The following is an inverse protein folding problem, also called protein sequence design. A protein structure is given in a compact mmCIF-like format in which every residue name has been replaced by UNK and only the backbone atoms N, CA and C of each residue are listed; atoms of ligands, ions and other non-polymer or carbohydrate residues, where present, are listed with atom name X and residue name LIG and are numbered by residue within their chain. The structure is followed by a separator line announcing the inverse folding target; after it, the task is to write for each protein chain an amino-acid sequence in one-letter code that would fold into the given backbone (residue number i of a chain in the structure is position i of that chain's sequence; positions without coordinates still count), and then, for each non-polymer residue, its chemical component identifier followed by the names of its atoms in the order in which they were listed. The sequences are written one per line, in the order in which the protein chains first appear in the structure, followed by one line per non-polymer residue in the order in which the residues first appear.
data_IF_384188434016
#
_entry.id   IF_384188434016
#
_cell.length_a   1.000
_cell.length_b   1.000
_cell.length_c   1.000
_cell.angle_alpha   90.00
_cell.angle_beta   90.00
_cell.angle_gamma   90.00
#
_symmetry.space_group_name_H-M   'P 1'
#
loop_
_entity.id
_entity.type
_entity.pdbx_description
1 polymer ?
#
# COMPACT_ATOMS: atom_id res chain seq x y z
N UNK A 1 1.04 -20.49 -0.77
CA UNK A 1 0.48 -20.23 0.40
C UNK A 1 0.24 -18.52 0.39
N UNK A 2 -0.84 -18.01 0.79
CA UNK A 2 -1.34 -16.78 0.33
C UNK A 2 -1.04 -16.44 2.04
N UNK A 3 -0.10 -15.23 2.03
CA UNK A 3 0.41 -14.68 3.45
C UNK A 3 -0.97 -14.11 4.05
N UNK A 4 -1.12 -13.70 5.55
CA UNK A 4 -2.83 -13.72 6.38
C UNK A 4 -2.38 -12.34 6.00
N UNK A 5 -1.58 -10.92 5.21
CA UNK A 5 -1.79 -9.87 4.39
C UNK A 5 -2.62 -10.65 3.11
N UNK A 6 -2.06 -11.08 1.81
CA UNK A 6 -3.29 -10.97 0.71
C UNK A 6 -4.27 -11.73 0.86
N UNK A 7 -4.80 -12.23 2.48
CA UNK A 7 -6.18 -12.19 2.36
C UNK A 7 -6.61 -11.23 2.79
N UNK A 8 -6.34 -10.34 3.74
CA UNK A 8 -6.79 -9.85 4.16
C UNK A 8 -7.03 -8.43 2.99
N UNK A 9 -6.04 -8.33 2.68
CA UNK A 9 -6.21 -6.90 1.54
C UNK A 9 -7.02 -7.71 0.36
N UNK A 10 -7.66 -8.94 0.23
CA UNK A 10 -8.81 -9.28 -0.93
C UNK A 10 -9.88 -8.99 -0.36
N UNK A 11 -9.80 -9.36 1.45
CA UNK A 11 -11.72 -9.18 1.82
C UNK A 11 -11.92 -7.89 1.86
N UNK A 12 -10.61 -6.68 2.17
CA UNK A 12 -10.80 -5.41 1.99
C UNK A 12 -10.97 -4.55 0.85
N UNK A 13 -11.55 -5.33 -0.17
CA UNK A 13 -11.03 -4.46 -1.75
C UNK A 13 -12.06 -3.14 -1.32
N UNK A 14 -12.85 -3.36 -1.19
CA UNK A 14 -14.07 -1.98 -1.06
C UNK A 14 -13.26 -0.83 0.08
N UNK A 15 -12.79 -1.49 0.62
CA UNK A 15 -12.26 -0.50 1.54
C UNK A 15 -10.66 -0.10 1.17
N UNK A 16 -10.01 -0.37 0.48
CA UNK A 16 -8.95 0.03 -0.70
C UNK A 16 -9.25 0.78 -1.54
N UNK A 17 -10.24 0.50 -2.31
CA UNK A 17 -11.17 1.69 -2.95
C UNK A 17 -11.60 3.04 -2.93
N UNK A 18 -12.15 2.99 -1.47
CA UNK A 18 -12.22 4.11 -0.45
C UNK A 18 -11.57 4.61 -0.10
N UNK A 19 -10.38 3.79 0.08
CA UNK A 19 -8.61 5.11 0.41
C UNK A 19 -8.34 5.58 -0.75
N UNK A 20 -8.06 5.20 -2.22
CA UNK A 20 -7.66 5.54 -3.41
C UNK A 20 -8.80 6.32 -3.17
N UNK A 21 -9.72 6.46 -3.57
CA UNK A 21 -10.68 7.58 -3.77
C UNK A 21 -10.74 8.81 -2.92
N UNK A 22 -10.44 8.71 -1.64
CA UNK A 22 -10.41 9.68 -0.52
C UNK A 22 -8.91 10.91 -0.75
N UNK A 23 -8.26 10.30 -2.00
CA UNK A 23 -6.80 11.09 -2.49
C UNK A 23 -7.84 12.41 -2.99
N UNK A 24 -7.22 13.61 -2.32
CA UNK A 24 -7.73 14.80 -3.50
C UNK A 24 -7.14 14.84 -5.17
N UNK A 25 -5.82 14.40 -4.87
CA UNK A 25 -5.10 14.65 -5.98
C UNK A 25 -5.33 13.16 -7.04
N UNK A 26 -5.35 13.60 -8.80
CA UNK A 26 -5.58 12.21 -9.58
C UNK A 26 -4.34 11.60 -9.02
N UNK A 27 -3.16 11.26 -8.55
CA UNK A 27 -1.82 10.72 -8.40
C UNK A 27 -1.56 10.37 -7.22
N UNK A 28 -0.89 9.43 -6.77
CA UNK A 28 -0.78 8.79 -5.37
C UNK A 28 0.58 7.87 -5.20
N UNK A 29 1.47 8.29 -4.23
CA UNK A 29 2.56 7.50 -3.89
C UNK A 29 1.80 6.46 -3.69
N UNK A 30 3.02 5.19 -3.34
CA UNK A 30 2.69 3.61 -2.64
C UNK A 30 2.84 4.31 -0.83
N UNK A 31 3.92 5.45 -0.93
CA UNK A 31 4.29 6.16 0.48
C UNK A 31 2.39 6.54 1.47
N UNK A 32 1.72 7.33 0.02
CA UNK A 32 0.74 8.31 0.57
C UNK A 32 -0.60 7.00 0.72
N UNK A 33 -0.22 5.72 -0.11
CA UNK A 33 -1.50 4.78 -0.02
C UNK A 33 -1.32 3.81 1.47
N UNK A 34 0.27 3.92 1.47
CA UNK A 34 0.14 2.83 2.88
C UNK A 34 0.10 3.91 4.10
N UNK A 35 0.23 5.27 4.58
CA UNK A 35 -0.18 6.11 5.39
C UNK A 35 -1.48 5.98 5.49
N UNK A 36 -2.44 6.32 5.12
CA UNK A 36 -4.34 6.25 4.70
C UNK A 36 -4.26 4.35 5.43
N UNK A 37 -3.29 3.98 4.50
CA UNK A 37 -3.65 1.78 4.94
C UNK A 37 -3.80 1.65 6.41
N UNK A 38 -2.52 2.48 6.88
CA UNK A 38 -2.23 2.28 8.11
C UNK A 38 -3.18 2.77 9.04
N UNK A 39 -3.46 3.58 9.06
CA UNK A 39 -4.36 4.70 9.43
C UNK A 39 -5.77 4.06 9.64
N UNK A 40 -6.22 3.51 8.73
CA UNK A 40 -8.11 2.88 8.50
C UNK A 40 -7.48 1.35 9.17
N UNK A 41 -6.66 0.62 9.03
CA UNK A 41 -6.54 -0.59 9.46
C UNK A 41 -5.76 -0.66 10.80
N UNK A 42 -5.38 -0.04 11.78
CA UNK A 42 -4.14 0.25 12.73
C UNK A 42 -3.52 -0.73 13.61
N UNK A 43 -4.94 -1.60 13.90
CA UNK A 43 -5.19 -2.88 14.72
C UNK A 43 -4.04 -3.85 13.79
N UNK A 44 -4.77 -4.07 12.68
CA UNK A 44 -4.11 -5.02 11.60
C UNK A 44 -2.86 -5.00 11.42
N UNK A 45 -2.53 -3.85 10.68
CA UNK A 45 -1.15 -3.16 10.45
C UNK A 45 -0.12 -3.75 11.58
N UNK A 46 -0.60 -3.10 12.27
CA UNK A 46 0.26 -3.58 13.50
C UNK A 46 0.69 -4.87 13.45
N UNK A 47 -0.50 -5.80 13.54
CA UNK A 47 -0.17 -7.17 13.65
C UNK A 47 0.29 -7.69 12.13
N UNK A 48 -0.14 -7.20 11.00
CA UNK A 48 1.17 -7.89 9.82
C UNK A 48 2.71 -7.23 10.14
N UNK A 49 2.55 -6.53 10.92
CA UNK A 49 4.54 -5.82 10.89
C UNK A 49 5.00 -6.91 12.07
N UNK A 50 4.15 -7.49 13.12
CA UNK A 50 4.52 -8.29 14.31
C UNK A 50 4.76 -9.60 13.49
N UNK A 51 4.11 -9.99 12.63
CA UNK A 51 4.27 -11.31 12.42
C UNK A 51 5.66 -11.24 11.58
N UNK A 52 5.82 -10.12 11.10
CA UNK A 52 6.99 -10.47 10.42
C UNK A 52 8.84 -10.03 10.81
N UNK A 53 8.24 -9.51 12.30
CA UNK A 53 9.13 -8.87 13.13
C UNK A 53 10.43 -9.63 12.94
N UNK A 54 10.73 -10.94 12.79
CA UNK A 54 12.02 -11.56 12.95
C UNK A 54 12.39 -11.60 11.72
N UNK A 55 12.25 -10.37 10.63
CA UNK A 55 13.13 -10.60 9.70
C UNK A 55 14.12 -9.56 10.02
N UNK A 56 13.74 -8.62 10.66
CA UNK A 56 14.36 -7.36 10.90
C UNK A 56 13.95 -6.50 9.62
N UNK A 57 12.79 -6.66 8.98
CA UNK A 57 12.54 -5.92 7.81
C UNK A 57 10.84 -5.86 7.89
N UNK A 58 10.36 -6.11 8.75
CA UNK A 58 9.02 -6.11 8.77
C UNK A 58 7.83 -4.87 7.73
N UNK A 59 8.40 -3.75 7.95
CA UNK A 59 8.28 -2.64 7.20
C UNK A 59 8.05 -2.76 5.83
N UNK A 60 9.31 -3.68 4.90
CA UNK A 60 9.78 -3.32 4.13
C UNK A 60 9.04 -4.59 3.32
N UNK A 61 8.61 -6.28 3.81
CA UNK A 61 7.86 -6.70 3.76
C UNK A 61 6.81 -6.97 3.56
N UNK A 62 5.58 -6.04 4.41
CA UNK A 62 4.33 -5.64 4.60
C UNK A 62 4.22 -4.18 3.03
N UNK A 63 5.25 -3.53 3.27
CA UNK A 63 5.17 -2.51 2.44
C UNK A 63 5.03 -2.98 0.77
N UNK A 64 5.72 -3.99 0.50
CA UNK A 64 5.89 -4.72 -0.61
C UNK A 64 4.60 -5.73 -0.77
N UNK A 65 4.34 -6.46 0.31
CA UNK A 65 3.09 -6.78 0.10
C UNK A 65 2.06 -6.17 -0.62
N UNK A 66 1.83 -4.89 0.14
CA UNK A 66 0.65 -4.29 -0.24
C UNK A 66 1.19 -3.60 -1.73
N UNK A 67 2.28 -3.20 -1.97
CA UNK A 67 2.49 -2.65 -3.17
C UNK A 67 2.55 -3.71 -4.35
N UNK A 68 3.05 -4.91 -4.17
CA UNK A 68 2.22 -6.13 -5.26
C UNK A 68 0.74 -6.35 -5.21
N UNK A 69 -0.10 -6.21 -4.12
CA UNK A 69 -1.36 -6.62 -4.59
C UNK A 69 -2.04 -5.52 -5.39
N UNK A 70 -1.52 -3.95 -5.24
CA UNK A 70 -1.48 -2.91 -5.86
C UNK A 70 -1.56 -2.89 -7.36
N UNK A 71 -0.12 -3.16 -7.73
CA UNK A 71 -0.16 -3.79 -8.92
C UNK A 71 -1.10 -4.67 -9.49
N UNK A 72 -1.44 -6.31 -8.85
CA UNK A 72 -1.49 -7.16 -9.57
C UNK A 72 -3.59 -6.91 -9.58
N UNK A 73 -3.63 -6.21 -8.61
CA UNK A 73 -5.56 -6.02 -9.12
C UNK A 73 -5.61 -4.54 -9.17
N UNK A 74 -4.28 -3.49 -9.93
CA UNK A 74 -4.72 -2.47 -10.49
C UNK A 74 -6.27 -2.39 -11.67
N UNK A 75 -6.52 -2.82 -12.37
CA UNK A 75 -7.78 -3.18 -13.15
C UNK A 75 -8.76 -2.97 -12.54
N UNK A 76 -8.84 -3.63 -11.37
CA UNK A 76 -10.15 -4.06 -10.24
C UNK A 76 -10.46 -2.28 -9.60
N UNK A 77 -9.03 -2.15 -9.20
CA UNK A 77 -8.57 -0.75 -8.56
C UNK A 77 -9.11 0.34 -9.18
N UNK A 78 -9.18 0.39 -10.56
CA UNK A 78 -9.29 1.21 -11.44
C UNK A 78 -7.97 2.21 -11.12
N UNK A 79 -7.10 1.91 -11.33
CA UNK A 79 -5.51 2.14 -11.29
C UNK A 79 -4.40 2.03 -12.37
N UNK A 80 -3.74 3.29 -12.66
CA UNK A 80 -2.72 2.67 -13.75
C UNK A 80 -0.81 3.42 -13.03
N UNK A 81 -0.32 2.18 -13.47
CA UNK A 81 1.26 2.29 -12.67
C UNK A 81 2.06 3.29 -13.93
N UNK A 82 2.59 4.44 -12.93
CA UNK A 82 3.02 5.57 -13.33
C UNK A 82 4.81 5.76 -13.58
N UNK A 83 5.31 4.48 -12.65
CA UNK A 83 6.53 4.40 -12.64
C UNK A 83 7.33 4.80 -11.43
N UNK A 84 8.35 5.24 -10.68
CA UNK A 84 9.10 5.25 -9.37
C UNK A 84 9.59 6.72 -9.99
N UNK A 85 9.35 7.42 -8.61
CA UNK A 85 9.83 8.91 -8.88
C UNK A 85 10.28 9.01 -7.01
N UNK A 86 11.18 10.13 -7.17
CA UNK A 86 11.63 10.48 -5.94
C UNK A 86 10.80 11.17 -4.62
N UNK A 87 10.46 10.37 -3.33
CA UNK A 87 9.48 11.10 -2.76
C UNK A 87 10.38 10.22 -1.41
N UNK A 88 10.18 11.00 -0.07
CA UNK A 88 10.49 11.11 0.96
C UNK A 88 9.51 10.36 1.80
N UNK A 89 10.24 9.08 2.66
CA UNK A 89 9.78 8.60 3.57
C UNK A 89 9.28 8.52 5.38
N UNK A 90 8.53 8.05 5.50
CA UNK A 90 8.50 8.14 6.77
C UNK A 90 9.09 8.19 7.79
N UNK A 91 10.80 8.27 7.47
CA UNK A 91 11.80 7.96 7.95
C UNK A 91 12.53 9.32 8.07
N UNK A 92 12.01 10.46 7.09
CA UNK A 92 12.57 11.96 6.21
C UNK A 92 14.11 11.22 5.23
N UNK A 93 13.99 9.84 5.00
CA UNK A 93 14.83 9.33 3.43
C UNK A 93 14.06 9.45 2.13
N UNK A 94 14.72 9.88 1.33
CA UNK A 94 14.44 10.15 -0.16
C UNK A 94 14.74 8.55 -0.53
N UNK A 95 13.18 7.86 -0.81
CA UNK A 95 13.25 6.72 -1.78
C UNK A 95 12.65 6.78 -3.20
N UNK A 96 12.35 5.59 -3.84
CA UNK A 96 11.81 5.89 -5.51
C UNK A 96 10.52 5.13 -5.08
N UNK A 97 9.21 5.48 -4.31
CA UNK A 97 8.13 4.62 -4.10
C UNK A 97 7.52 4.38 -5.56
N UNK A 98 6.74 3.41 -6.52
CA UNK A 98 5.80 3.34 -7.20
C UNK A 98 4.85 4.27 -7.07
N UNK A 99 4.66 5.25 -7.76
CA UNK A 99 3.66 6.22 -8.14
C UNK A 99 2.32 5.67 -9.02
N UNK A 100 0.97 6.13 -8.53
CA UNK A 100 -0.05 5.83 -9.45
C UNK A 100 -1.20 6.51 -9.82
N UNK A 101 -1.36 6.54 -10.72
CA UNK A 101 -2.79 7.51 -11.58
C UNK A 101 -4.25 6.57 -11.32
N UNK A 102 -5.38 7.44 -10.43
CA UNK A 102 -6.93 6.70 -10.64
C UNK A 102 -7.11 6.86 -12.08
N UNK A 103 -7.86 6.10 -12.61
CA UNK A 103 -8.69 5.66 -13.59
C UNK A 103 -10.13 6.10 -13.43
N UNK A 104 -10.36 7.32 -14.12
CA UNK A 104 -12.32 7.65 -14.04
C UNK A 104 -12.89 6.87 -14.54
#
# INVERSE_FOLDING_TARGET
MKSNINIFLENHKTDIIEIIDSFKDYEFSSHDFIEKFSRKFETDYIEMLVFYKKSGKAFQTVHSQIAKFLSENRVYLKIEKKGKKISENTFGENDYPEWWNKLK
#
